data_IF_819840600819
#
_entry.id   IF_819840600819
#
_cell.length_a   1.000
_cell.length_b   1.000
_cell.length_c   1.000
_cell.angle_alpha   90.00
_cell.angle_beta   90.00
_cell.angle_gamma   90.00
#
_symmetry.space_group_name_H-M   'P 1'
#
loop_
_entity.id
_entity.type
_entity.pdbx_description
1 polymer ?
#
# COMPACT_ATOMS: atom_id res chain seq x y z
N UNK A 1 47.76 13.84 -17.81
CA UNK A 1 47.18 12.66 -16.58
C UNK A 1 46.43 13.16 -15.54
N UNK A 2 46.59 13.74 -14.72
CA UNK A 2 46.07 15.19 -13.41
C UNK A 2 44.57 14.99 -14.16
N UNK A 3 43.91 15.75 -15.04
CA UNK A 3 42.85 16.07 -15.91
C UNK A 3 41.82 14.97 -15.59
N UNK A 4 42.59 13.76 -16.33
CA UNK A 4 42.23 12.72 -16.62
C UNK A 4 41.23 11.69 -15.12
N UNK A 5 42.27 11.78 -14.51
CA UNK A 5 42.33 11.28 -12.94
C UNK A 5 41.12 12.50 -12.54
N UNK A 6 40.81 13.13 -12.26
CA UNK A 6 39.86 14.25 -11.88
C UNK A 6 38.18 14.22 -12.16
N UNK A 7 38.56 13.82 -13.47
CA UNK A 7 37.09 13.54 -14.45
C UNK A 7 36.79 11.93 -14.30
N UNK A 8 37.69 11.10 -14.41
CA UNK A 8 37.54 9.56 -13.42
C UNK A 8 37.05 9.83 -12.20
N UNK A 9 37.54 10.25 -11.18
CA UNK A 9 37.10 10.53 -9.71
C UNK A 9 35.80 11.10 -9.77
N UNK A 10 35.49 12.42 -10.50
CA UNK A 10 34.00 13.02 -10.38
C UNK A 10 33.11 12.45 -11.01
N UNK A 11 33.34 11.23 -12.14
CA UNK A 11 32.21 10.17 -12.49
C UNK A 11 31.84 8.96 -11.59
N UNK A 12 32.64 8.33 -10.77
CA UNK A 12 33.17 7.42 -9.96
C UNK A 12 31.87 8.36 -8.72
N UNK A 13 32.35 9.26 -7.90
CA UNK A 13 31.22 10.08 -7.76
C UNK A 13 29.45 10.02 -7.57
N UNK A 14 29.40 10.14 -8.95
CA UNK A 14 28.16 10.25 -9.32
C UNK A 14 27.29 9.05 -9.04
N UNK A 15 28.50 8.27 -9.75
CA UNK A 15 28.05 6.26 -9.54
C UNK A 15 27.04 5.69 -8.29
N UNK A 16 27.85 6.59 -7.07
CA UNK A 16 27.46 6.42 -6.04
C UNK A 16 26.14 6.94 -5.17
N UNK A 17 25.70 7.38 -6.44
CA UNK A 17 23.92 7.81 -5.75
C UNK A 17 23.13 7.33 -6.48
N UNK A 18 23.58 6.46 -7.25
CA UNK A 18 22.80 5.45 -8.15
C UNK A 18 22.00 4.58 -6.95
N UNK A 19 20.85 4.81 -6.82
CA UNK A 19 20.01 3.70 -6.21
C UNK A 19 20.27 2.88 -4.78
N UNK A 20 19.90 3.73 -4.06
CA UNK A 20 19.66 3.44 -2.65
C UNK A 20 17.98 3.06 -2.81
N UNK A 21 17.88 1.79 -3.53
CA UNK A 21 15.98 1.09 -3.36
C UNK A 21 16.12 0.90 -2.24
N UNK A 22 15.31 1.79 -1.16
CA UNK A 22 15.30 1.56 -0.04
C UNK A 22 13.83 0.57 0.12
N UNK A 23 14.16 -0.80 0.69
CA UNK A 23 13.01 -1.87 0.62
C UNK A 23 12.00 -1.01 1.80
N UNK A 24 11.08 -0.49 1.47
CA UNK A 24 9.99 0.20 2.02
C UNK A 24 9.00 -0.76 2.64
N UNK A 25 8.53 -1.10 4.08
CA UNK A 25 8.06 -2.32 4.17
C UNK A 25 6.60 -1.16 4.52
N UNK A 26 5.34 -2.36 4.02
CA UNK A 26 3.88 -1.92 4.31
C UNK A 26 3.83 -1.52 6.02
N UNK A 27 3.49 -0.78 6.43
CA UNK A 27 2.67 -0.28 7.75
C UNK A 27 1.84 0.06 7.89
N UNK A 28 0.81 -1.16 8.21
CA UNK A 28 -0.76 -1.27 8.78
C UNK A 28 -0.68 -0.67 9.91
N UNK A 29 -2.07 -0.53 10.75
CA UNK A 29 -2.14 -0.32 11.89
C UNK A 29 -1.76 -1.31 12.97
N UNK A 30 -1.90 -1.19 14.33
CA UNK A 30 -2.03 -2.67 14.92
C UNK A 30 -3.56 -2.87 14.52
N UNK A 31 -3.81 -4.17 14.59
CA UNK A 31 -5.21 -5.02 15.16
C UNK A 31 -5.95 -4.47 15.97
N UNK A 32 -5.27 -4.09 17.31
CA UNK A 32 -5.96 -3.92 18.46
C UNK A 32 -6.45 -2.12 18.65
N UNK A 33 -5.82 -1.51 17.99
CA UNK A 33 -5.84 0.33 17.53
C UNK A 33 -6.99 0.24 16.86
N UNK A 34 -7.60 -0.92 15.95
CA UNK A 34 -8.64 -0.15 15.14
C UNK A 34 -10.50 -0.72 15.90
N UNK A 35 -10.84 -0.34 15.27
CA UNK A 35 -12.55 -0.44 15.93
C UNK A 35 -12.97 -0.82 14.84
N UNK A 36 -12.98 -0.32 13.37
CA UNK A 36 -13.60 -0.99 12.31
C UNK A 36 -12.93 -0.47 10.95
N UNK A 37 -13.31 -1.95 10.46
CA UNK A 37 -12.54 -1.24 8.76
C UNK A 37 -13.78 -1.50 7.84
N UNK A 38 -13.57 -0.24 7.14
CA UNK A 38 -14.45 -0.18 5.82
C UNK A 38 -14.02 -0.34 4.27
N UNK A 39 -15.26 -0.72 3.78
CA UNK A 39 -14.52 -1.13 2.36
C UNK A 39 -15.19 -0.77 1.72
N UNK A 40 -14.97 0.31 0.76
CA UNK A 40 -16.11 0.60 -0.43
C UNK A 40 -15.05 0.80 -1.77
N UNK A 41 -15.56 0.12 -2.98
CA UNK A 41 -15.51 0.37 -4.44
C UNK A 41 -15.41 1.65 -4.76
N UNK A 42 -14.48 2.34 -5.40
CA UNK A 42 -14.30 3.62 -6.19
C UNK A 42 -15.82 3.95 -6.88
N UNK A 43 -16.65 3.27 -7.68
CA UNK A 43 -17.35 3.05 -8.29
C UNK A 43 -18.62 2.68 -8.01
N UNK A 44 -18.36 2.08 -6.65
CA UNK A 44 -20.05 1.89 -5.74
C UNK A 44 -20.10 2.50 -4.48
N UNK A 45 -21.22 3.17 -4.58
CA UNK A 45 -21.74 3.61 -3.04
C UNK A 45 -21.87 2.15 -2.01
N UNK A 46 -21.56 0.98 -2.81
CA UNK A 46 -21.54 -0.33 -1.41
C UNK A 46 -20.81 0.26 -0.49
N UNK A 47 -20.93 0.12 0.60
CA UNK A 47 -19.56 0.38 1.86
C UNK A 47 -19.87 -0.99 3.06
N UNK A 48 -19.12 -1.90 3.15
CA UNK A 48 -19.28 -3.06 3.83
C UNK A 48 -18.05 -2.36 5.01
N UNK A 49 -18.56 -2.82 6.04
CA UNK A 49 -18.08 -2.63 7.20
C UNK A 49 -17.45 -3.80 7.90
N UNK A 50 -15.95 -4.25 8.25
CA UNK A 50 -15.92 -5.37 9.25
C UNK A 50 -15.52 -4.64 11.04
N UNK A 51 -16.13 -5.30 11.94
CA UNK A 51 -16.58 -5.35 13.17
C UNK A 51 -15.97 -6.15 13.80
N UNK A 52 -15.76 -7.10 13.38
CA UNK A 52 -15.46 -8.07 14.41
C UNK A 52 -13.75 -8.55 14.49
N UNK A 53 -13.35 -8.47 16.08
CA UNK A 53 -11.50 -8.05 15.80
C UNK A 53 -11.08 -9.30 15.17
N UNK A 54 -11.27 -10.57 15.25
CA UNK A 54 -10.55 -11.58 14.50
C UNK A 54 -10.64 -11.39 13.04
N UNK A 55 -11.66 -10.93 12.29
CA UNK A 55 -11.72 -10.70 11.15
C UNK A 55 -10.83 -9.44 10.73
N UNK A 56 -10.46 -8.29 11.42
CA UNK A 56 -9.86 -7.52 11.56
C UNK A 56 -8.20 -7.53 11.77
N UNK A 57 -8.22 -8.91 12.66
CA UNK A 57 -7.25 -8.98 12.89
C UNK A 57 -6.46 -10.34 11.81
N UNK A 58 -7.35 -11.06 10.99
CA UNK A 58 -6.66 -11.18 10.02
C UNK A 58 -6.46 -11.08 8.72
N UNK A 59 -7.48 -10.02 8.38
CA UNK A 59 -7.49 -9.11 7.43
C UNK A 59 -6.22 -7.88 7.02
N UNK A 60 -5.73 -7.76 8.29
CA UNK A 60 -4.45 -6.83 8.44
C UNK A 60 -3.20 -7.49 8.51
N UNK A 61 -3.00 -8.87 9.12
CA UNK A 61 -1.83 -9.78 9.16
C UNK A 61 -1.93 -10.48 7.77
N UNK A 62 -3.05 -10.63 6.87
CA UNK A 62 -2.99 -10.94 5.85
C UNK A 62 -2.02 -9.98 4.72
N UNK A 63 -2.56 -9.08 4.83
CA UNK A 63 -2.39 -8.02 3.89
C UNK A 63 -0.63 -7.76 3.98
N UNK A 64 -0.75 -7.16 5.21
CA UNK A 64 1.31 -7.22 5.79
C UNK A 64 1.82 -8.73 5.68
N UNK A 65 1.43 -9.73 5.63
CA UNK A 65 2.27 -10.82 5.42
C UNK A 65 2.71 -11.10 3.71
N UNK A 66 1.26 -10.62 2.95
CA UNK A 66 1.58 -10.80 1.82
C UNK A 66 2.21 -9.74 0.87
N UNK A 67 2.29 -9.02 1.28
CA UNK A 67 3.09 -7.48 0.54
C UNK A 67 4.40 -7.46 0.60
N UNK A 68 4.86 -7.23 -1.03
CA UNK A 68 6.25 -6.89 -1.11
C UNK A 68 6.69 -5.68 -1.63
N UNK A 69 7.45 -5.57 -1.49
CA UNK A 69 8.26 -3.81 -1.62
C UNK A 69 8.18 -4.12 -3.41
N UNK A 70 7.63 -2.51 -3.92
CA UNK A 70 8.11 -2.51 -4.91
C UNK A 70 9.19 -0.79 -5.11
N UNK A 71 9.19 -0.34 -6.21
CA UNK A 71 9.67 0.84 -6.51
C UNK A 71 8.96 2.00 -7.20
N UNK A 72 7.86 1.52 -6.66
CA UNK A 72 6.83 2.68 -7.00
C UNK A 72 6.60 3.62 -5.98
N UNK A 73 6.73 5.17 -6.34
CA UNK A 73 5.91 5.65 -5.25
C UNK A 73 4.53 6.03 -5.42
N UNK A 74 4.25 6.60 -4.45
CA UNK A 74 2.62 6.86 -4.27
C UNK A 74 3.22 8.60 -3.61
N UNK A 75 2.47 9.29 -4.96
CA UNK A 75 2.82 11.13 -4.79
C UNK A 75 1.36 11.54 -4.52
N UNK A 76 -0.24 10.73 -4.19
CA UNK A 76 -1.08 11.02 -4.40
C UNK A 76 -2.09 11.30 -3.32
N UNK A 77 -3.37 11.49 -3.48
CA UNK A 77 -3.62 11.30 -1.88
C UNK A 77 -4.86 9.88 -2.62
N UNK A 78 -4.95 9.60 -3.67
CA UNK A 78 -6.14 8.36 -4.21
C UNK A 78 -5.17 8.17 -5.27
N UNK A 79 -5.30 6.77 -5.53
CA UNK A 79 -4.85 6.10 -6.91
C UNK A 79 -5.38 6.96 -8.07
N UNK A 80 -4.86 7.88 -8.96
CA UNK A 80 -5.00 8.65 -9.89
C UNK A 80 -4.54 8.00 -11.80
N UNK A 81 -4.58 7.05 -11.54
CA UNK A 81 -3.90 5.71 -12.68
C UNK A 81 -4.75 4.71 -13.18
N UNK A 82 -5.86 4.57 -12.14
CA UNK A 82 -6.73 3.35 -11.82
C UNK A 82 -7.98 3.98 -11.81
N UNK A 83 -8.73 3.46 -12.52
CA UNK A 83 -10.65 3.45 -12.16
C UNK A 83 -10.89 2.98 -11.35
N UNK A 84 -10.82 1.62 -11.07
CA UNK A 84 -11.54 0.78 -10.57
C UNK A 84 -10.20 0.30 -9.20
N UNK A 85 -11.19 0.71 -7.93
CA UNK A 85 -9.90 0.65 -6.82
C UNK A 85 -11.00 0.37 -5.79
N UNK A 86 -10.69 -0.33 -4.86
CA UNK A 86 -11.50 -0.39 -2.82
C UNK A 86 -10.17 0.37 -2.30
N UNK A 87 -11.63 1.40 -1.52
CA UNK A 87 -10.99 1.91 -0.29
C UNK A 87 -11.03 1.54 1.06
N UNK A 88 -9.93 1.17 1.11
CA UNK A 88 -9.75 0.59 2.87
C UNK A 88 -9.48 1.33 4.09
N UNK A 89 -10.51 1.90 4.72
CA UNK A 89 -10.22 2.56 5.74
C UNK A 89 -10.32 1.83 7.28
N UNK A 90 -9.23 2.41 7.71
CA UNK A 90 -9.00 1.64 9.37
C UNK A 90 -9.94 2.87 10.45
N UNK A 91 -10.59 2.64 11.10
CA UNK A 91 -11.05 3.43 11.99
C UNK A 91 -10.34 3.27 12.83
N UNK A 92 -9.40 4.36 13.79
CA UNK A 92 -9.10 3.80 15.26
C UNK A 92 -9.87 3.70 16.46
N UNK A 93 -9.41 3.19 17.92
CA UNK A 93 -10.41 3.47 18.58
C UNK A 93 -9.90 5.43 19.54
N UNK A 94 -9.14 5.39 19.60
CA UNK A 94 -8.72 6.87 20.05
C UNK A 94 -7.30 7.33 19.83
N UNK A 95 -7.79 7.45 18.18
CA UNK A 95 -7.28 8.39 17.43
C UNK A 95 -8.42 9.32 16.49
N UNK A 96 -7.96 10.62 16.31
CA UNK A 96 -8.80 11.24 15.54
C UNK A 96 -8.58 11.07 13.99
N UNK A 97 -7.27 10.50 13.69
CA UNK A 97 -7.48 10.44 12.31
C UNK A 97 -7.34 9.16 11.59
N UNK A 98 -8.00 8.53 11.16
CA UNK A 98 -8.18 7.19 10.14
C UNK A 98 -7.06 7.26 9.61
N UNK A 99 -6.46 5.83 9.40
CA UNK A 99 -5.58 5.28 8.24
C UNK A 99 -6.25 4.75 7.18
N UNK A 100 -5.44 5.14 5.75
CA UNK A 100 -6.25 4.62 4.54
C UNK A 100 -5.04 4.51 3.60
N UNK A 101 -5.72 2.66 2.87
CA UNK A 101 -5.24 2.46 2.00
C UNK A 101 -6.02 1.97 0.67
N UNK A 102 -5.40 1.74 -0.69
CA UNK A 102 -6.21 1.48 -1.45
C UNK A 102 -5.39 0.36 -2.25
N UNK A 103 -6.27 -0.70 -2.60
CA UNK A 103 -6.15 -1.82 -3.42
C UNK A 103 -6.54 -1.81 -4.90
N UNK A 104 -6.20 -2.27 -5.81
CA UNK A 104 -6.27 -2.10 -7.27
C UNK A 104 -5.54 -2.81 -8.13
N UNK A 105 -6.16 -3.40 -9.17
CA UNK A 105 -5.73 -4.03 -9.70
C UNK A 105 -5.00 -3.58 -11.42
N UNK A 106 -3.14 -3.84 -11.21
CA UNK A 106 -3.02 -2.89 -12.92
C UNK A 106 -2.21 -4.30 -13.43
N UNK A 107 -2.40 -4.27 -14.60
CA UNK A 107 -1.73 -5.16 -15.72
C UNK A 107 -1.31 -6.49 -15.10
N UNK A 108 -2.74 -7.29 -14.86
CA UNK A 108 -2.77 -8.70 -14.00
C UNK A 108 -2.30 -8.50 -13.01
N UNK A 109 -1.08 -7.47 -12.31
CA UNK A 109 -0.94 -8.01 -10.79
C UNK A 109 -1.53 -6.60 -9.57
N UNK A 110 -2.06 -7.34 -8.50
CA UNK A 110 -2.63 -6.30 -7.40
C UNK A 110 -1.53 -5.56 -6.76
N UNK A 111 -2.26 -4.18 -6.22
CA UNK A 111 -1.44 -3.76 -5.76
C UNK A 111 -2.01 -2.84 -4.08
N UNK A 112 -1.37 -2.97 -3.62
CA UNK A 112 -2.18 -1.90 -2.05
C UNK A 112 -1.13 -0.28 -2.46
N UNK A 113 -1.68 0.48 -2.00
CA UNK A 113 -0.79 2.17 -2.31
C UNK A 113 -1.50 2.78 -0.96
N UNK A 114 -0.67 2.91 -0.37
CA UNK A 114 -0.91 3.95 1.00
C UNK A 114 -0.24 5.56 0.11
N UNK A 115 -1.11 6.47 0.48
CA UNK A 115 -0.82 7.77 0.24
C UNK A 115 0.68 8.15 0.90
N UNK A 116 1.94 8.96 -0.27
CA UNK A 116 2.73 9.19 0.33
C UNK A 116 3.82 7.85 0.88
N UNK A 117 3.27 6.88 1.12
CA UNK A 117 4.35 6.08 2.03
C UNK A 117 5.04 5.27 0.97
N UNK A 118 3.65 4.73 -0.15
CA UNK A 118 4.35 3.42 -1.48
C UNK A 118 3.37 2.85 -1.90
N UNK A 119 3.85 1.93 -2.50
CA UNK A 119 3.01 1.21 -3.58
C UNK A 119 4.00 -0.58 -3.40
N UNK A 120 3.06 -1.40 -2.88
CA UNK A 120 3.31 -2.52 -2.58
C UNK A 120 2.75 -3.44 -3.63
N UNK A 121 3.29 -4.57 -4.17
CA UNK A 121 2.73 -6.10 -4.92
C UNK A 121 1.75 -6.66 -3.65
N UNK A 122 0.64 -7.19 -3.80
CA UNK A 122 -0.09 -7.90 -2.88
C UNK A 122 -1.00 -9.45 -3.71
N UNK A 123 -0.79 -10.31 -3.10
CA UNK A 123 -1.28 -11.53 -3.33
C UNK A 123 -3.04 -11.16 -4.45
N UNK A 124 -3.19 -11.87 -5.77
CA UNK A 124 -4.50 -12.55 -5.86
C UNK A 124 -5.88 -12.71 -4.47
N UNK A 125 -5.28 -13.70 -3.44
CA UNK A 125 -5.78 -13.92 -2.35
C UNK A 125 -6.71 -12.43 -1.59
N UNK A 126 -6.11 -11.16 -1.64
CA UNK A 126 -6.52 -10.19 -0.88
C UNK A 126 -7.65 -9.58 -1.48
N UNK A 127 -7.83 -9.46 -2.83
CA UNK A 127 -8.74 -9.09 -3.27
C UNK A 127 -9.81 -10.44 -3.39
N UNK A 128 -9.87 -11.05 -3.70
CA UNK A 128 -10.63 -12.72 -3.59
C UNK A 128 -11.43 -12.22 -2.23
N UNK A 129 -11.02 -12.23 -1.04
CA UNK A 129 -11.24 -12.09 0.20
C UNK A 129 -11.99 -11.26 0.58
N UNK A 130 -11.72 -9.90 -0.13
CA UNK A 130 -12.38 -8.40 -0.29
C UNK A 130 -13.66 -8.59 -0.87
N UNK A 131 -13.59 -9.19 -2.17
CA UNK A 131 -14.68 -9.94 -2.97
C UNK A 131 -16.00 -10.60 -2.25
N UNK A 132 -15.33 -11.22 -1.74
CA UNK A 132 -16.42 -12.51 -0.47
C UNK A 132 -17.02 -11.83 0.40
N UNK A 133 -16.59 -10.53 1.37
CA UNK A 133 -17.13 -9.66 1.56
C UNK A 133 -18.37 -8.60 1.36
N UNK A 134 -18.19 -8.39 0.00
CA UNK A 134 -19.06 -7.68 -1.03
C UNK A 134 -19.91 -9.18 -1.01
N UNK A 135 -19.85 -9.90 -1.34
CA UNK A 135 -20.85 -11.26 -1.55
C UNK A 135 -21.34 -11.48 -0.56
N UNK A 136 -21.37 -11.21 0.42
CA UNK A 136 -21.85 -11.59 2.00
C UNK A 136 -22.97 -10.57 2.46
#
# INVERSE_FOLDING_TARGET
MKKIITIIVCSISFLVLSACVSKKKLILPEPESISVISLQKKISENVKTITKREEISKLIKEIQRQSKSTSLESVNDQPTNVKDYIIIKFYHQNEEKDSVVYLYTKKKRQYIEQPYAGIWEVNPDIANRIEEIFSS
#
